data_IF_046576389986
#
_entry.id   IF_046576389986
#
_cell.length_a   1.000
_cell.length_b   1.000
_cell.length_c   1.000
_cell.angle_alpha   90.00
_cell.angle_beta   90.00
_cell.angle_gamma   90.00
#
_symmetry.space_group_name_H-M   'P 1'
#
loop_
_entity.id
_entity.type
_entity.pdbx_description
1 polymer ?
#
# COMPACT_ATOMS: atom_id res chain seq x y z
N UNK A 1 26.89 8.77 13.26
CA UNK A 1 26.83 9.75 14.59
C UNK A 1 26.70 9.35 15.37
N UNK A 2 27.15 9.79 16.48
CA UNK A 2 27.04 9.66 18.22
C UNK A 2 25.54 10.93 18.12
N UNK A 3 24.43 10.61 18.48
CA UNK A 3 23.89 11.52 19.36
C UNK A 3 24.38 11.83 20.78
N UNK A 4 24.16 13.02 21.14
CA UNK A 4 24.29 13.67 22.21
C UNK A 4 22.79 14.02 22.75
N UNK A 5 22.75 13.96 23.88
CA UNK A 5 21.28 14.38 24.19
C UNK A 5 21.38 15.19 25.69
N UNK A 6 21.28 16.41 25.76
CA UNK A 6 20.91 16.88 26.90
C UNK A 6 19.69 17.11 27.69
N UNK A 7 19.65 17.35 28.93
CA UNK A 7 18.11 16.84 29.14
C UNK A 7 17.75 18.55 29.36
N UNK A 8 16.55 18.85 29.23
CA UNK A 8 15.57 20.07 28.88
C UNK A 8 14.55 20.16 30.08
N UNK A 9 13.87 21.31 30.06
CA UNK A 9 12.96 21.67 31.14
C UNK A 9 11.80 20.58 30.00
N UNK A 10 10.82 19.65 30.66
CA UNK A 10 9.88 19.38 30.58
C UNK A 10 9.00 20.12 29.40
N UNK A 11 8.13 20.03 28.14
CA UNK A 11 7.21 20.26 27.40
C UNK A 11 8.23 22.13 27.06
N UNK A 12 9.23 22.19 26.96
CA UNK A 12 9.85 23.67 26.30
C UNK A 12 10.07 23.23 25.02
N UNK A 13 10.06 21.94 23.90
CA UNK A 13 10.05 21.90 22.75
C UNK A 13 8.87 21.07 22.64
N UNK A 14 8.09 21.77 21.57
CA UNK A 14 7.97 20.29 20.64
C UNK A 14 8.37 19.88 19.36
N UNK A 15 8.37 18.80 19.09
CA UNK A 15 9.38 17.68 18.27
C UNK A 15 8.43 17.03 17.06
N UNK A 16 8.43 17.60 15.66
CA UNK A 16 7.76 16.88 14.41
C UNK A 16 8.83 15.99 14.30
N UNK A 17 8.40 14.63 13.35
CA UNK A 17 8.89 14.31 11.65
C UNK A 17 8.27 14.18 10.92
N UNK A 18 9.21 14.79 9.88
CA UNK A 18 8.40 15.20 8.76
C UNK A 18 8.81 14.66 7.37
N UNK A 19 8.47 13.49 6.72
CA UNK A 19 8.76 13.45 5.42
C UNK A 19 9.18 14.36 4.44
N UNK A 20 9.93 14.37 4.07
CA UNK A 20 10.76 14.71 2.61
C UNK A 20 10.88 14.01 1.56
N UNK A 21 9.86 14.00 0.79
CA UNK A 21 10.19 13.47 -0.85
C UNK A 21 11.35 14.04 -1.36
N UNK A 22 12.40 13.10 -1.62
CA UNK A 22 13.40 13.40 -2.76
C UNK A 22 13.49 13.96 -3.66
N UNK A 23 13.59 15.85 -2.94
CA UNK A 23 13.45 16.89 -3.53
C UNK A 23 15.29 16.80 -3.81
N UNK A 24 15.76 17.45 -4.92
CA UNK A 24 17.45 17.86 -5.27
C UNK A 24 17.81 18.24 -4.00
N UNK A 25 18.95 17.80 -3.52
CA UNK A 25 19.76 18.29 -2.42
C UNK A 25 19.27 20.05 -2.20
N UNK A 26 18.90 20.82 -3.57
CA UNK A 26 19.16 22.35 -3.28
C UNK A 26 17.93 22.68 -2.24
N UNK A 27 16.69 21.96 -2.91
CA UNK A 27 15.23 22.33 -2.73
C UNK A 27 15.31 22.18 -1.04
N UNK A 28 15.99 20.88 -0.65
CA UNK A 28 15.85 20.20 1.09
C UNK A 28 16.92 21.26 1.53
N UNK A 29 17.49 21.98 1.18
CA UNK A 29 18.61 23.15 2.04
C UNK A 29 17.20 24.23 2.23
N UNK A 30 17.17 25.21 1.06
CA UNK A 30 16.52 26.12 1.25
C UNK A 30 14.78 25.80 1.65
N UNK A 31 14.50 24.35 1.70
CA UNK A 31 13.39 24.23 2.51
C UNK A 31 13.70 24.40 4.12
N UNK A 32 14.44 23.69 4.83
CA UNK A 32 15.50 24.00 6.12
C UNK A 32 15.74 24.94 6.35
N UNK A 33 16.02 26.30 5.49
CA UNK A 33 16.62 27.31 5.80
C UNK A 33 15.55 28.24 6.09
N UNK A 34 14.04 28.06 5.18
CA UNK A 34 12.75 28.69 5.48
C UNK A 34 12.06 27.77 6.62
N UNK A 35 12.13 27.31 7.00
CA UNK A 35 12.02 26.24 8.15
C UNK A 35 12.47 27.47 9.79
N UNK A 36 13.58 27.25 9.50
CA UNK A 36 14.83 28.45 10.39
C UNK A 36 14.26 29.75 10.63
N UNK A 37 13.77 30.38 9.28
CA UNK A 37 13.22 31.39 9.20
C UNK A 37 11.98 31.49 10.28
N UNK A 38 11.13 30.64 9.99
CA UNK A 38 9.88 30.31 10.88
C UNK A 38 10.07 29.76 12.51
N UNK A 39 11.40 30.06 13.05
CA UNK A 39 11.91 29.79 14.43
C UNK A 39 11.38 28.30 14.45
N UNK A 40 11.70 27.14 13.49
CA UNK A 40 11.94 25.53 13.27
C UNK A 40 13.18 25.31 13.12
N UNK A 41 13.66 24.50 14.39
CA UNK A 41 14.92 23.67 14.01
C UNK A 41 15.14 22.50 13.60
N UNK A 42 16.06 22.55 12.72
CA UNK A 42 16.41 20.69 12.64
C UNK A 42 17.00 20.17 13.44
N UNK A 43 16.75 19.10 14.11
CA UNK A 43 17.36 18.29 15.10
C UNK A 43 18.18 17.04 14.37
N UNK A 44 17.21 15.97 13.37
CA UNK A 44 18.05 15.16 12.87
C UNK A 44 17.59 15.28 11.64
N UNK A 45 18.70 14.17 10.88
CA UNK A 45 18.01 13.76 9.67
C UNK A 45 18.41 12.18 9.47
N UNK A 46 17.40 11.12 8.76
CA UNK A 46 17.13 9.80 8.66
C UNK A 46 16.69 9.41 7.67
N UNK A 47 17.13 10.00 6.55
CA UNK A 47 17.73 9.92 5.23
C UNK A 47 15.95 10.43 4.98
N UNK A 48 14.89 9.88 4.05
CA UNK A 48 14.11 10.41 3.97
C UNK A 48 12.84 11.39 4.81
N UNK A 49 13.31 11.48 6.55
CA UNK A 49 12.70 11.85 7.36
C UNK A 49 13.59 13.15 8.25
N UNK A 50 12.95 14.40 8.31
CA UNK A 50 13.06 15.22 9.08
C UNK A 50 12.86 15.38 10.54
N UNK A 51 13.50 15.06 11.83
CA UNK A 51 13.11 15.68 13.10
C UNK A 51 13.41 17.22 12.97
N UNK A 52 12.27 17.74 13.53
CA UNK A 52 12.18 19.24 13.81
C UNK A 52 11.44 19.77 15.14
N UNK A 53 12.11 20.57 15.64
CA UNK A 53 11.68 21.06 16.55
C UNK A 53 11.00 22.77 16.81
N UNK A 54 10.09 22.83 17.66
CA UNK A 54 10.47 24.34 17.95
C UNK A 54 10.04 24.49 19.18
N UNK A 55 9.81 25.56 19.92
CA UNK A 55 10.00 26.00 21.17
C UNK A 55 8.20 25.53 21.25
N UNK A 56 8.22 25.61 22.07
CA UNK A 56 6.61 25.50 22.98
C UNK A 56 6.08 26.63 22.67
N UNK A 57 5.34 27.51 22.26
CA UNK A 57 4.62 28.57 22.42
C UNK A 57 3.08 28.59 22.49
N UNK A 58 2.73 27.38 23.20
CA UNK A 58 1.50 27.03 23.18
C UNK A 58 0.31 27.11 21.89
N UNK A 59 1.35 27.59 20.59
CA UNK A 59 0.16 27.38 18.92
C UNK A 59 0.84 26.09 19.03
N UNK A 60 -0.13 25.30 18.15
CA UNK A 60 -0.12 23.80 17.55
C UNK A 60 0.96 24.34 16.75
N UNK A 61 2.08 23.19 16.42
CA UNK A 61 3.24 23.01 15.74
C UNK A 61 2.80 22.90 14.20
N UNK A 62 2.50 23.63 13.49
CA UNK A 62 1.73 23.48 12.05
C UNK A 62 2.66 24.14 11.08
N UNK A 63 3.11 23.20 9.90
CA UNK A 63 4.20 23.59 9.66
C UNK A 63 3.16 24.29 8.08
N UNK A 64 2.93 25.40 7.66
CA UNK A 64 2.16 26.16 6.56
C UNK A 64 2.46 25.15 5.15
N UNK A 65 3.61 24.08 4.73
CA UNK A 65 3.70 23.28 3.42
C UNK A 65 2.98 21.86 4.07
N UNK A 66 2.51 22.07 5.18
CA UNK A 66 1.62 20.50 5.79
C UNK A 66 0.80 20.17 4.61
N UNK A 67 -0.42 20.85 4.85
CA UNK A 67 -1.58 20.57 4.17
C UNK A 67 -0.89 20.43 2.02
N UNK A 68 -0.56 21.14 1.83
CA UNK A 68 -0.07 20.18 0.22
C UNK A 68 0.72 19.10 0.36
N UNK A 69 1.59 19.10 1.31
CA UNK A 69 2.45 18.11 1.37
C UNK A 69 1.61 16.94 1.38
N UNK A 70 0.36 16.97 2.91
CA UNK A 70 -0.63 15.78 3.01
C UNK A 70 -1.95 15.51 1.92
N UNK A 71 -1.76 16.69 1.10
CA UNK A 71 -2.92 16.29 -0.56
C UNK A 71 -2.14 15.82 -1.55
N UNK A 72 -0.12 15.96 -1.81
CA UNK A 72 0.55 15.15 -2.25
C UNK A 72 0.34 13.48 -1.99
N UNK A 73 0.73 13.48 -1.22
CA UNK A 73 1.23 12.30 0.24
C UNK A 73 -0.49 11.31 -0.36
N UNK A 74 -1.24 11.86 0.10
CA UNK A 74 -2.59 11.21 -0.05
C UNK A 74 -3.16 10.78 -1.38
N UNK A 75 -3.04 11.43 -2.30
CA UNK A 75 -2.61 11.29 -3.92
C UNK A 75 -2.25 9.69 -4.43
N UNK A 76 -0.78 10.18 -3.79
CA UNK A 76 0.47 9.36 -4.49
C UNK A 76 -0.22 7.47 -3.73
N UNK A 77 -0.38 7.80 -2.22
CA UNK A 77 -0.71 6.83 -1.44
C UNK A 77 -2.22 5.49 -2.01
N UNK A 78 -3.10 6.69 -2.58
CA UNK A 78 -4.70 6.77 -3.79
C UNK A 78 -4.09 5.74 -4.80
N UNK A 79 -3.80 6.35 -5.31
CA UNK A 79 -2.75 5.74 -6.94
C UNK A 79 -1.77 4.29 -6.56
N UNK A 80 -1.04 4.18 -5.81
CA UNK A 80 -0.63 2.76 -5.41
C UNK A 80 -1.53 1.79 -5.04
N UNK A 81 -2.13 2.39 -4.02
CA UNK A 81 -3.54 1.20 -3.92
C UNK A 81 -4.38 1.00 -4.62
N UNK A 82 -4.63 1.83 -5.35
CA UNK A 82 -5.73 1.45 -6.87
C UNK A 82 -5.01 0.34 -7.76
N UNK A 83 -3.57 0.78 -7.77
CA UNK A 83 -2.33 0.05 -8.95
C UNK A 83 -2.57 -1.33 -7.99
N UNK A 84 -2.20 -1.44 -6.90
CA UNK A 84 -2.10 -3.32 -6.29
C UNK A 84 -3.84 -3.62 -6.60
N UNK A 85 -4.87 -2.71 -5.95
CA UNK A 85 -6.07 -3.28 -6.19
C UNK A 85 -6.14 -4.28 -7.88
N UNK A 86 -5.62 -3.14 -8.52
CA UNK A 86 -5.70 -3.86 -10.33
C UNK A 86 -5.22 -5.09 -10.05
N UNK A 87 -3.89 -4.82 -9.63
CA UNK A 87 -2.61 -6.18 -10.28
C UNK A 87 -3.16 -7.31 -9.24
N UNK A 88 -3.71 -7.32 -7.97
CA UNK A 88 -4.28 -8.47 -7.11
C UNK A 88 -5.90 -8.77 -7.62
N UNK A 89 -6.63 -7.88 -8.56
CA UNK A 89 -7.72 -8.26 -9.20
C UNK A 89 -7.68 -9.09 -10.33
N UNK A 90 -6.30 -9.03 -11.49
CA UNK A 90 -5.70 -9.78 -12.21
C UNK A 90 -5.22 -10.72 -11.79
N UNK A 91 -4.39 -11.27 -11.10
CA UNK A 91 -3.93 -12.19 -10.40
C UNK A 91 -5.28 -13.17 -9.72
N UNK A 92 -5.75 -12.86 -9.37
CA UNK A 92 -7.20 -13.49 -9.20
C UNK A 92 -7.62 -14.10 -10.38
N UNK A 93 -8.51 -13.11 -11.25
CA UNK A 93 -8.70 -14.00 -12.68
C UNK A 93 -7.67 -15.05 -13.07
N UNK A 94 -6.86 -14.66 -13.54
CA UNK A 94 -5.59 -15.76 -14.18
C UNK A 94 -5.95 -16.92 -13.25
N UNK A 95 -5.93 -16.67 -11.85
CA UNK A 95 -5.95 -18.29 -10.42
C UNK A 95 -7.49 -18.35 -11.22
N UNK A 96 -8.37 -18.46 -10.66
CA UNK A 96 -10.13 -19.11 -11.38
C UNK A 96 -9.82 -19.46 -13.37
N UNK A 97 -9.17 -18.51 -13.85
CA UNK A 97 -8.87 -18.97 -15.02
C UNK A 97 -8.26 -20.33 -15.49
N UNK A 98 -7.23 -20.48 -14.59
CA UNK A 98 -6.41 -22.08 -14.68
C UNK A 98 -7.12 -23.02 -13.81
N UNK A 99 -7.94 -22.52 -12.66
CA UNK A 99 -9.30 -23.52 -12.08
C UNK A 99 -9.84 -23.98 -13.37
N UNK A 100 -10.32 -23.61 -13.94
CA UNK A 100 -11.05 -23.85 -15.50
C UNK A 100 -10.65 -24.75 -16.26
N UNK A 101 -9.46 -24.71 -16.79
CA UNK A 101 -8.13 -24.78 -17.45
C UNK A 101 -8.40 -26.12 -17.09
N UNK A 102 -7.53 -26.25 -15.62
CA UNK A 102 -7.22 -27.46 -15.17
C UNK A 102 -8.59 -28.61 -15.13
N UNK A 103 -9.65 -28.08 -14.82
CA UNK A 103 -11.15 -28.96 -14.80
C UNK A 103 -11.33 -29.24 -15.85
N UNK A 104 -11.14 -28.54 -17.21
CA UNK A 104 -11.59 -28.76 -18.43
C UNK A 104 -10.91 -29.90 -18.82
N UNK A 105 -9.48 -29.49 -18.53
CA UNK A 105 -8.29 -30.81 -18.77
C UNK A 105 -8.60 -32.33 -18.27
N UNK A 106 -9.42 -32.59 -17.03
CA UNK A 106 -9.04 -33.37 -16.37
C UNK A 106 -10.81 -33.34 -16.82
N UNK A 107 -11.70 -33.33 -16.98
CA UNK A 107 -13.08 -33.64 -17.98
C UNK A 107 -12.27 -33.95 -19.22
N UNK A 108 -11.97 -33.45 -19.67
CA UNK A 108 -11.92 -34.28 -21.42
C UNK A 108 -10.60 -35.52 -21.59
N UNK A 109 -9.59 -35.35 -20.20
CA UNK A 109 -9.14 -36.67 -20.12
C UNK A 109 -9.69 -37.66 -19.86
N UNK A 110 -10.61 -37.63 -18.30
CA UNK A 110 -11.23 -39.11 -18.42
C UNK A 110 -12.53 -39.47 -19.52
N UNK A 111 -13.29 -38.17 -20.31
CA UNK A 111 -13.62 -38.92 -21.28
C UNK A 111 -12.41 -39.56 -22.11
N UNK A 112 -11.80 -39.12 -22.68
CA UNK A 112 -11.21 -39.97 -23.54
C UNK A 112 -10.38 -41.36 -23.02
N UNK A 113 -10.15 -41.20 -22.27
CA UNK A 113 -9.86 -42.41 -21.44
C UNK A 113 -10.80 -43.45 -20.39
N UNK A 114 -12.26 -43.15 -21.13
CA UNK A 114 -13.49 -44.13 -20.89
C UNK A 114 -13.25 -45.49 -21.34
N UNK A 115 -12.95 -45.67 -22.58
CA UNK A 115 -12.86 -47.09 -22.91
C UNK A 115 -11.61 -48.27 -22.50
N UNK A 116 -10.45 -47.30 -22.32
CA UNK A 116 -9.27 -48.25 -22.12
C UNK A 116 -9.82 -47.94 -19.68
N UNK A 117 -10.49 -47.26 -19.02
CA UNK A 117 -10.94 -47.65 -18.31
C UNK A 117 -12.13 -48.90 -17.74
N UNK A 118 -13.02 -49.41 -18.56
CA UNK A 118 -13.79 -49.72 -18.78
C UNK A 118 -12.82 -51.70 -18.57
N UNK A 119 -11.67 -51.35 -19.89
CA UNK A 119 -11.07 -52.82 -19.54
C UNK A 119 -10.00 -52.80 -18.67
N UNK A 120 -9.23 -51.82 -17.98
CA UNK A 120 -8.30 -51.83 -17.37
C UNK A 120 -9.14 -52.06 -15.39
N UNK A 121 -10.61 -51.44 -15.27
CA UNK A 121 -11.03 -51.76 -14.01
C UNK A 121 -10.56 -50.01 -13.16
N UNK A 122 -10.10 -49.41 -13.70
CA UNK A 122 -9.45 -47.83 -13.12
C UNK A 122 -11.09 -47.15 -12.68
N UNK A 123 -10.42 -46.63 -11.43
CA UNK A 123 -11.50 -45.98 -10.96
C UNK A 123 -12.08 -44.45 -11.61
N UNK A 124 -13.19 -43.93 -11.57
CA UNK A 124 -13.78 -43.20 -12.96
C UNK A 124 -13.02 -41.77 -12.53
N UNK A 125 -12.57 -41.14 -11.45
CA UNK A 125 -11.84 -39.85 -11.29
C UNK A 125 -10.16 -39.90 -11.10
N UNK A 126 -10.04 -40.75 -12.17
CA UNK A 126 -8.21 -40.62 -11.68
C UNK A 126 -7.68 -39.30 -11.84
N UNK A 127 -8.07 -38.82 -12.87
CA UNK A 127 -7.74 -37.53 -13.44
C UNK A 127 -8.26 -36.85 -12.27
N UNK A 128 -9.14 -36.20 -11.99
CA UNK A 128 -9.56 -35.34 -10.88
C UNK A 128 -8.69 -35.81 -9.24
N UNK A 129 -8.30 -37.06 -8.90
CA UNK A 129 -7.56 -37.67 -8.19
C UNK A 129 -5.97 -36.84 -8.28
N UNK A 130 -5.61 -36.87 -9.65
CA UNK A 130 -4.34 -36.55 -10.14
C UNK A 130 -4.16 -35.02 -9.86
N UNK A 131 -5.26 -34.22 -10.97
CA UNK A 131 -4.90 -32.82 -11.18
C UNK A 131 -5.94 -32.09 -10.03
N UNK A 132 -7.10 -32.73 -9.74
CA UNK A 132 -7.55 -31.94 -8.38
C UNK A 132 -6.30 -30.97 -7.19
N UNK A 133 -5.88 -31.55 -6.93
CA UNK A 133 -5.25 -30.69 -5.61
C UNK A 133 -4.31 -29.30 -6.21
N UNK A 134 -4.01 -29.66 -7.91
CA UNK A 134 -4.15 -28.32 -8.46
C UNK A 134 -5.13 -27.43 -8.85
N UNK A 135 -6.52 -27.66 -8.86
CA UNK A 135 -7.69 -26.96 -8.95
C UNK A 135 -7.60 -26.87 -7.68
N UNK A 136 -7.71 -27.16 -6.51
CA UNK A 136 -8.10 -26.65 -5.06
C UNK A 136 -6.94 -25.64 -4.73
N UNK A 137 -5.77 -26.13 -5.13
CA UNK A 137 -4.58 -24.65 -4.84
C UNK A 137 -5.02 -23.74 -5.69
N UNK A 138 -5.44 -23.21 -7.02
CA UNK A 138 -5.48 -22.02 -7.85
C UNK A 138 -7.04 -21.76 -6.85
N UNK A 139 -7.97 -22.31 -6.71
CA UNK A 139 -9.10 -21.83 -6.26
C UNK A 139 -8.60 -21.14 -4.94
N UNK A 140 -7.80 -21.78 -3.78
CA UNK A 140 -7.63 -21.07 -2.66
C UNK A 140 -7.06 -19.42 -3.33
N UNK A 141 -5.95 -19.73 -4.21
CA UNK A 141 -5.42 -18.77 -4.57
C UNK A 141 -5.99 -17.53 -5.10
N UNK A 142 -7.07 -18.08 -5.82
CA UNK A 142 -8.25 -16.77 -6.75
C UNK A 142 -8.80 -16.22 -5.58
N UNK A 143 -9.51 -16.97 -4.55
CA UNK A 143 -9.78 -16.56 -3.31
C UNK A 143 -9.31 -15.56 -2.35
N UNK A 144 -8.13 -15.44 -2.11
CA UNK A 144 -7.03 -14.85 -1.19
C UNK A 144 -6.92 -13.92 -2.21
N UNK A 145 -6.60 -13.62 -3.54
CA UNK A 145 -6.18 -12.56 -4.86
C UNK A 145 -7.51 -11.66 -4.28
N UNK A 146 -8.60 -12.54 -4.54
CA UNK A 146 -9.91 -11.50 -4.60
C UNK A 146 -10.33 -10.54 -3.15
N UNK A 147 -10.16 -11.24 -2.12
CA UNK A 147 -9.63 -10.93 -0.71
C UNK A 147 -9.05 -9.33 -0.80
N UNK A 148 -7.36 -9.81 -1.10
CA UNK A 148 -6.54 -8.95 -1.78
C UNK A 148 -6.73 -7.74 -2.23
N UNK A 149 -7.50 -7.49 -3.14
CA UNK A 149 -8.19 -7.07 -3.91
C UNK A 149 -9.09 -5.78 -3.86
N UNK A 150 -10.15 -6.42 -3.23
CA UNK A 150 -11.36 -6.02 -2.06
C UNK A 150 -11.17 -5.04 -1.10
N UNK A 151 -10.36 -5.83 -0.67
CA UNK A 151 -9.52 -5.03 0.75
C UNK A 151 -8.31 -3.97 0.24
N UNK A 152 -7.88 -3.56 -0.44
CA UNK A 152 -7.07 -2.68 -1.11
C UNK A 152 -7.32 -1.75 -1.99
N UNK A 153 -8.72 -2.02 -2.74
CA UNK A 153 -9.72 -1.32 -3.04
C UNK A 153 -10.00 -0.45 -2.01
N UNK A 154 -10.98 -0.77 -0.68
CA UNK A 154 -11.60 -0.23 0.07
C UNK A 154 -10.58 0.64 1.06
N UNK A 155 -9.01 -0.07 0.89
CA UNK A 155 -8.33 1.31 1.52
C UNK A 155 -8.40 2.33 0.53
N UNK A 156 -7.89 2.41 -0.65
CA UNK A 156 -8.25 3.46 -2.02
C UNK A 156 -9.39 4.37 -1.59
N UNK A 157 -10.21 3.93 -1.75
CA UNK A 157 -11.53 4.23 -0.94
C UNK A 157 -11.83 5.19 0.14
N UNK A 158 -10.83 5.37 0.90
CA UNK A 158 -10.72 5.81 2.16
C UNK A 158 -9.72 6.71 2.26
N UNK A 159 -8.72 6.61 1.46
CA UNK A 159 -7.47 7.57 1.18
C UNK A 159 -8.17 8.33 0.52
N UNK A 160 -8.93 7.71 -0.68
CA UNK A 160 -9.75 9.15 -1.42
C UNK A 160 -10.40 10.07 -0.89
N UNK A 161 -11.35 9.44 -0.12
CA UNK A 161 -12.11 10.27 1.15
C UNK A 161 -10.96 11.52 1.47
N UNK A 162 -10.17 11.11 2.51
CA UNK A 162 -9.23 11.97 3.15
C UNK A 162 -8.35 12.86 1.66
N UNK A 163 -8.26 11.96 1.22
CA UNK A 163 -7.71 13.66 0.24
C UNK A 163 -9.20 14.53 -0.65
N UNK A 164 -9.98 13.71 -0.42
CA UNK A 164 -11.42 15.04 -1.24
C UNK A 164 -11.45 16.48 0.20
N UNK A 165 -11.35 15.50 0.96
CA UNK A 165 -11.32 16.33 2.65
C UNK A 165 -10.32 17.59 2.85
N UNK A 166 -9.23 17.10 2.51
CA UNK A 166 -8.36 17.61 2.45
C UNK A 166 -8.00 18.96 1.59
N UNK A 167 -8.32 18.91 0.26
CA UNK A 167 -8.48 19.36 -0.91
C UNK A 167 -9.67 20.34 -0.10
N UNK A 168 -10.43 19.86 0.40
CA UNK A 168 -12.00 21.30 0.35
C UNK A 168 -11.19 21.81 1.89
N UNK A 169 -10.79 21.59 2.67
CA UNK A 169 -10.12 22.74 3.92
C UNK A 169 -9.21 23.55 2.82
N UNK A 170 -7.99 23.11 2.15
CA UNK A 170 -7.42 23.92 1.30
C UNK A 170 -8.55 25.53 0.88
N UNK A 171 -9.44 24.78 -0.16
CA UNK A 171 -10.14 25.72 -0.65
C UNK A 171 -10.73 26.71 0.41
N UNK A 172 -10.94 26.67 1.81
CA UNK A 172 -10.90 27.56 2.73
C UNK A 172 -10.87 28.36 3.37
N UNK A 173 -8.92 28.01 3.31
CA UNK A 173 -7.74 28.81 3.71
C UNK A 173 -7.32 29.14 2.59
N UNK A 174 -7.70 29.31 1.57
CA UNK A 174 -7.32 30.72 0.25
C UNK A 174 -8.31 31.71 0.00
#
# INVERSE_FOLDING_TARGET
GTYTYRRGAPNEYEYRVQYIYESRDGQRADYVKTLADMGVEKVGDMGSFLVLRKRADGAPFTLYSDLDARIMDARRLMRIKIILAVVFALLAADWFYNVWVWYDLAVSFDAMYAELREAYHQPSFLSLRLWGKHIVWYAVLGVLGTAAAVRTAMQAVRVGRTYGELKRKRLIEE
#
